data_IF_032472512377
#
_entry.id   IF_032472512377
#
_cell.length_a   1.000
_cell.length_b   1.000
_cell.length_c   1.000
_cell.angle_alpha   90.00
_cell.angle_beta   90.00
_cell.angle_gamma   90.00
#
_symmetry.space_group_name_H-M   'P 1'
#
loop_
_entity.id
_entity.type
_entity.pdbx_description
1 polymer ?
#
# COMPACT_ATOMS: atom_id res chain seq x y z
N UNK A 1 -17.07 8.64 -14.89
CA UNK A 1 -18.44 8.18 -16.44
C UNK A 1 -18.42 7.04 -16.74
N UNK A 2 -17.18 6.13 -16.45
CA UNK A 2 -16.85 4.49 -16.54
C UNK A 2 -17.39 3.99 -15.17
N UNK A 3 -17.12 4.29 -14.00
CA UNK A 3 -17.93 3.63 -12.69
C UNK A 3 -19.38 3.60 -13.14
N UNK A 4 -20.16 4.96 -13.63
CA UNK A 4 -21.71 5.02 -13.73
C UNK A 4 -22.29 3.87 -14.72
N UNK A 5 -21.47 3.94 -15.72
CA UNK A 5 -21.77 2.96 -16.78
C UNK A 5 -21.77 1.00 -16.56
N UNK A 6 -20.50 0.79 -15.98
CA UNK A 6 -20.46 -0.57 -15.45
C UNK A 6 -21.18 -0.54 -14.43
N UNK A 7 -21.73 0.50 -13.15
CA UNK A 7 -22.61 0.37 -12.15
C UNK A 7 -23.91 -0.36 -12.79
N UNK A 8 -24.38 0.57 -13.88
CA UNK A 8 -25.90 0.56 -14.75
C UNK A 8 -25.92 -0.93 -15.18
N UNK A 9 -24.82 -1.28 -15.68
CA UNK A 9 -24.71 -2.93 -16.77
C UNK A 9 -24.89 -4.01 -15.97
N UNK A 10 -23.84 -3.94 -14.20
CA UNK A 10 -24.25 -4.61 -13.43
C UNK A 10 -25.26 -4.44 -12.84
N UNK A 11 -26.33 -3.39 -12.53
CA UNK A 11 -27.57 -3.39 -11.72
C UNK A 11 -28.93 -4.20 -12.81
N UNK A 12 -28.44 -3.49 -13.79
CA UNK A 12 -29.68 -4.46 -15.27
C UNK A 12 -28.87 -5.57 -15.15
N UNK A 13 -28.04 -6.46 -15.00
CA UNK A 13 -27.64 -7.84 -15.13
C UNK A 13 -28.22 -8.43 -13.70
N UNK A 14 -28.44 -7.80 -12.62
CA UNK A 14 -28.68 -8.36 -11.45
C UNK A 14 -29.89 -8.42 -11.51
N UNK A 15 -30.87 -7.73 -11.88
CA UNK A 15 -32.21 -7.11 -12.06
C UNK A 15 -33.12 -8.17 -12.88
N UNK A 16 -32.45 -8.49 -14.13
CA UNK A 16 -32.25 -9.13 -14.70
C UNK A 16 -32.38 -11.42 -13.86
N UNK A 17 -31.21 -11.39 -13.35
CA UNK A 17 -30.55 -12.34 -12.66
C UNK A 17 -31.73 -12.57 -11.67
N UNK A 18 -32.65 -11.40 -11.12
CA UNK A 18 -33.77 -11.52 -9.78
C UNK A 18 -34.83 -11.72 -10.75
N UNK A 19 -35.28 -11.50 -11.72
CA UNK A 19 -36.57 -11.79 -12.27
C UNK A 19 -36.57 -13.17 -12.90
N UNK A 20 -35.20 -13.99 -13.41
CA UNK A 20 -35.25 -15.48 -14.01
C UNK A 20 -34.88 -16.36 -12.35
N UNK A 21 -34.73 -15.65 -11.43
CA UNK A 21 -34.58 -17.02 -9.70
C UNK A 21 -35.53 -16.23 -8.74
N UNK A 22 -36.27 -16.08 -8.71
CA UNK A 22 -37.47 -15.75 -7.95
C UNK A 22 -38.24 -17.28 -6.88
N UNK A 23 -37.61 -18.10 -7.61
CA UNK A 23 -38.07 -19.39 -6.64
C UNK A 23 -37.29 -19.14 -5.44
N UNK A 24 -38.49 -19.74 -4.62
CA UNK A 24 -38.75 -19.73 -3.15
C UNK A 24 -37.73 -21.48 -2.73
N UNK A 25 -37.15 -20.74 -1.42
CA UNK A 25 -36.08 -21.80 -1.37
C UNK A 25 -36.41 -21.93 0.49
N UNK A 26 -36.28 -22.58 1.11
CA UNK A 26 -36.19 -22.56 2.82
C UNK A 26 -34.54 -22.25 2.51
N UNK A 27 -33.87 -21.64 3.36
CA UNK A 27 -32.55 -21.21 3.82
C UNK A 27 -32.26 -21.71 5.30
N UNK A 28 -31.63 -22.71 5.87
CA UNK A 28 -31.17 -23.58 6.25
C UNK A 28 -29.91 -22.61 7.77
N UNK A 29 -29.95 -22.20 8.62
CA UNK A 29 -28.82 -21.62 9.23
C UNK A 29 -29.12 -22.56 10.98
N UNK A 30 -28.05 -23.26 11.17
CA UNK A 30 -27.61 -23.86 12.55
C UNK A 30 -29.29 -24.81 12.03
N UNK A 31 -29.66 -24.59 12.95
CA UNK A 31 -31.20 -25.23 13.42
C UNK A 31 -31.99 -24.44 13.00
N UNK A 32 -32.08 -23.46 12.32
CA UNK A 32 -32.82 -22.48 12.22
C UNK A 32 -33.39 -22.42 10.88
N UNK A 33 -34.81 -22.98 10.20
CA UNK A 33 -35.05 -23.18 8.99
C UNK A 33 -36.42 -21.50 8.70
N UNK A 34 -35.74 -20.97 7.87
CA UNK A 34 -36.40 -19.66 7.01
C UNK A 34 -37.18 -19.66 6.02
N UNK A 35 -38.48 -20.35 5.48
CA UNK A 35 -38.72 -20.32 4.52
C UNK A 35 -39.43 -19.49 3.95
N UNK A 36 -39.76 -20.01 2.48
CA UNK A 36 -40.19 -19.10 1.52
C UNK A 36 -39.06 -17.96 1.00
N UNK A 37 -37.94 -18.22 0.91
CA UNK A 37 -36.68 -17.00 0.72
C UNK A 37 -36.52 -17.28 -0.92
N UNK A 38 -36.52 -15.62 -1.60
CA UNK A 38 -36.37 -15.93 -3.15
C UNK A 38 -34.77 -15.93 -3.01
N UNK A 39 -34.83 -16.73 -4.06
CA UNK A 39 -33.29 -17.80 -3.98
C UNK A 39 -31.90 -16.66 -4.39
N UNK A 40 -32.59 -15.47 -5.21
CA UNK A 40 -31.73 -14.10 -5.94
C UNK A 40 -31.54 -13.37 -4.41
N UNK A 41 -32.28 -13.39 -3.14
CA UNK A 41 -31.77 -12.46 -2.28
C UNK A 41 -31.03 -13.49 -1.65
N UNK A 42 -31.17 -14.69 -1.48
CA UNK A 42 -29.83 -15.39 -0.76
C UNK A 42 -28.34 -15.04 -1.53
N UNK A 43 -28.87 -15.14 -3.05
CA UNK A 43 -26.96 -15.38 -3.66
C UNK A 43 -26.38 -13.70 -3.68
N UNK A 44 -27.51 -13.16 -4.04
CA UNK A 44 -26.77 -11.30 -3.81
C UNK A 44 -26.04 -11.13 -2.34
N UNK A 45 -26.71 -11.35 -1.32
CA UNK A 45 -26.48 -11.35 0.13
C UNK A 45 -25.25 -12.17 0.19
N UNK A 46 -25.12 -13.26 0.01
CA UNK A 46 -23.98 -13.87 0.11
C UNK A 46 -22.46 -13.15 -0.66
N UNK A 47 -22.95 -12.48 -2.04
CA UNK A 47 -21.92 -12.00 -2.90
C UNK A 47 -21.54 -10.81 -2.14
N UNK A 48 -22.37 -9.77 -1.45
CA UNK A 48 -22.30 -8.53 -0.41
C UNK A 48 -21.02 -9.46 0.83
N UNK A 49 -21.69 -10.07 1.43
CA UNK A 49 -20.58 -9.99 2.21
C UNK A 49 -19.25 -10.90 1.71
N UNK A 50 -19.18 -11.21 1.38
CA UNK A 50 -17.76 -11.95 0.36
C UNK A 50 -17.23 -10.56 -0.24
N UNK A 51 -18.20 -9.68 -0.97
CA UNK A 51 -17.45 -8.23 -1.46
C UNK A 51 -16.94 -7.51 -0.17
N UNK A 52 -17.49 -7.32 1.10
CA UNK A 52 -17.56 -6.57 2.30
C UNK A 52 -16.15 -7.46 2.94
N UNK A 53 -15.76 -8.66 2.72
CA UNK A 53 -14.83 -9.19 3.85
C UNK A 53 -13.52 -8.90 2.59
N UNK A 54 -13.73 -8.98 1.58
CA UNK A 54 -12.42 -8.44 0.41
C UNK A 54 -12.16 -7.24 0.86
N UNK A 55 -13.40 -6.16 0.65
CA UNK A 55 -12.94 -4.66 1.09
C UNK A 55 -12.17 -4.64 2.86
N UNK A 56 -13.24 -5.24 3.51
CA UNK A 56 -12.00 -5.32 4.62
C UNK A 56 -10.61 -6.15 5.10
N UNK A 57 -10.28 -6.76 4.20
CA UNK A 57 -9.16 -7.34 4.14
C UNK A 57 -8.09 -5.88 3.11
N UNK A 58 -8.64 -5.78 2.24
CA UNK A 58 -7.66 -4.83 1.39
C UNK A 58 -7.71 -3.83 2.21
N UNK A 59 -8.48 -3.20 2.93
CA UNK A 59 -8.29 -1.89 3.67
C UNK A 59 -7.04 -2.12 5.02
N UNK A 60 -7.59 -3.17 5.42
CA UNK A 60 -6.07 -3.88 6.76
C UNK A 60 -4.71 -3.87 5.78
N UNK A 61 -4.15 -4.42 4.30
CA UNK A 61 -3.33 -4.61 4.11
C UNK A 61 -2.60 -3.01 3.51
N UNK A 62 -3.77 -2.18 3.27
CA UNK A 62 -3.45 -0.72 2.95
C UNK A 62 -2.73 0.24 3.93
N UNK A 63 -3.09 -0.65 4.80
CA UNK A 63 -3.14 0.33 5.99
C UNK A 63 -1.19 -0.31 7.00
N UNK A 64 -0.99 -1.47 6.37
CA UNK A 64 0.54 -1.90 6.95
C UNK A 64 1.26 -1.28 5.70
N UNK A 65 0.35 -1.14 4.11
CA UNK A 65 1.74 -0.74 3.22
C UNK A 65 2.23 0.14 3.68
N UNK A 66 0.86 1.20 4.17
CA UNK A 66 1.40 2.82 4.45
C UNK A 66 2.19 3.00 5.47
N UNK A 67 2.00 2.15 6.76
CA UNK A 67 2.79 2.26 7.60
C UNK A 67 4.05 1.58 7.44
N UNK A 68 4.39 0.90 6.62
CA UNK A 68 6.12 0.41 6.14
C UNK A 68 6.48 1.42 5.25
N UNK A 69 5.32 1.88 4.37
CA UNK A 69 6.70 3.41 3.33
C UNK A 69 6.42 4.33 4.38
N UNK A 70 6.00 4.86 5.22
CA UNK A 70 6.43 5.72 6.12
C UNK A 70 7.79 5.55 6.49
N UNK A 71 7.96 3.91 7.32
CA UNK A 71 9.26 3.71 8.10
C UNK A 71 10.18 3.84 6.95
N UNK A 72 10.19 3.43 6.28
CA UNK A 72 10.98 3.72 5.05
C UNK A 72 11.59 4.88 4.38
N UNK A 73 10.48 5.92 4.54
CA UNK A 73 10.72 7.39 4.63
C UNK A 73 11.27 7.95 5.04
N UNK A 74 11.13 7.31 6.40
CA UNK A 74 12.13 8.34 7.53
C UNK A 74 13.27 7.60 7.74
N UNK A 75 13.63 6.10 7.38
CA UNK A 75 14.90 5.61 7.02
C UNK A 75 15.68 6.40 5.94
N UNK A 76 15.29 6.70 4.58
CA UNK A 76 15.24 7.30 3.52
C UNK A 76 16.29 9.02 4.23
N UNK A 77 15.25 9.72 4.59
CA UNK A 77 15.88 10.99 5.43
C UNK A 77 17.04 10.97 6.48
N UNK A 78 16.93 9.82 7.51
CA UNK A 78 18.01 9.86 7.95
C UNK A 78 19.23 9.06 7.83
N UNK A 79 19.58 8.59 6.57
CA UNK A 79 20.54 8.39 5.72
C UNK A 79 21.18 9.04 5.08
N UNK A 80 19.92 10.20 4.14
CA UNK A 80 20.47 11.35 3.98
C UNK A 80 21.03 12.47 4.81
N UNK A 81 20.73 12.75 5.68
CA UNK A 81 21.37 13.25 6.85
C UNK A 81 22.58 12.87 6.82
N UNK A 82 23.00 11.60 7.30
CA UNK A 82 24.19 11.03 7.71
C UNK A 82 25.55 11.38 6.54
N UNK A 83 24.76 10.58 5.30
CA UNK A 83 25.61 11.29 3.94
C UNK A 83 26.16 12.95 4.20
N UNK A 84 24.73 13.81 4.64
CA UNK A 84 25.36 15.45 4.82
C UNK A 84 26.37 15.33 5.54
N UNK A 85 26.02 14.45 6.86
CA UNK A 85 26.86 14.93 7.81
C UNK A 85 28.74 14.44 7.95
N UNK A 86 28.56 13.27 7.16
CA UNK A 86 30.22 12.68 6.87
C UNK A 86 30.85 13.63 5.10
N UNK A 87 30.21 13.82 4.87
CA UNK A 87 30.66 15.04 3.74
C UNK A 87 30.95 15.92 4.37
N UNK A 88 30.36 16.49 5.41
CA UNK A 88 30.96 17.94 5.70
C UNK A 88 32.36 17.33 6.55
N UNK A 89 31.97 16.34 7.35
CA UNK A 89 33.34 15.49 7.70
C UNK A 89 34.39 15.12 7.28
N UNK A 90 34.64 14.84 6.22
CA UNK A 90 35.24 15.02 4.96
C UNK A 90 35.92 15.59 4.14
N UNK A 91 35.15 16.86 4.36
CA UNK A 91 35.59 18.09 3.38
C UNK A 91 36.77 19.13 4.78
N UNK A 92 35.89 18.81 5.94
CA UNK A 92 37.05 19.45 6.90
C UNK A 92 37.89 19.06 7.52
N UNK A 93 38.16 17.44 7.30
CA UNK A 93 39.53 16.59 7.67
C UNK A 93 40.08 16.94 6.09
N UNK A 94 39.76 17.42 4.99
CA UNK A 94 40.76 17.60 4.06
C UNK A 94 41.50 18.95 4.25
N UNK A 95 40.46 20.22 5.04
CA UNK A 95 41.35 21.18 5.19
C UNK A 95 42.42 20.74 5.96
N UNK A 96 41.75 20.27 7.40
CA UNK A 96 42.76 20.48 8.12
C UNK A 96 43.88 19.60 7.72
N UNK A 97 43.96 18.43 7.05
CA UNK A 97 45.09 17.65 6.69
C UNK A 97 46.20 18.77 5.80
N UNK A 98 45.05 18.98 5.06
CA UNK A 98 46.01 20.40 4.23
C UNK A 98 46.87 21.43 4.87
N UNK A 99 46.31 21.64 5.60
CA UNK A 99 47.11 22.90 6.92
C UNK A 99 48.03 22.01 7.37
N UNK A 100 48.34 21.07 7.72
CA UNK A 100 48.78 20.45 8.72
C UNK A 100 50.18 20.15 7.69
N UNK A 101 50.00 19.82 6.35
CA UNK A 101 50.74 19.33 5.14
C UNK A 101 51.81 20.98 5.25
N UNK A 102 50.93 21.76 5.15
CA UNK A 102 51.60 23.57 4.62
C UNK A 102 52.43 23.27 5.88
N UNK A 103 51.93 23.26 7.22
CA UNK A 103 52.76 23.60 8.15
C UNK A 103 53.97 22.60 8.52
N UNK A 104 53.96 21.39 8.54
CA UNK A 104 55.04 20.39 8.29
C UNK A 104 55.70 20.49 7.68
N UNK A 105 55.89 21.40 6.50
CA UNK A 105 57.09 21.80 5.11
C UNK A 105 56.55 20.92 4.19
N UNK A 106 56.06 20.03 3.86
CA UNK A 106 55.99 19.22 2.94
C UNK A 106 55.60 19.81 1.29
N UNK A 107 56.29 20.50 0.86
CA UNK A 107 55.90 21.18 -0.10
C UNK A 107 56.86 20.42 -1.47
N UNK A 108 57.88 19.41 -1.64
CA UNK A 108 58.21 18.76 -2.64
C UNK A 108 58.17 17.61 -2.40
N UNK A 109 57.39 17.08 -3.85
CA UNK A 109 58.09 15.48 -4.31
C UNK A 109 56.98 15.04 -4.56
N UNK A 110 55.82 15.52 -5.05
CA UNK A 110 54.28 14.18 -5.93
C UNK A 110 54.25 15.25 -7.26
N UNK A 111 55.43 16.11 -7.90
CA UNK A 111 55.01 16.60 -9.41
C UNK A 111 55.92 16.03 -10.16
N UNK A 112 56.46 14.98 -9.64
CA UNK A 112 57.49 14.47 -10.69
C UNK A 112 57.58 13.02 -10.88
N UNK A 113 56.60 12.10 -11.44
CA UNK A 113 56.95 10.98 -11.80
C UNK A 113 55.61 10.26 -12.94
#
# INVERSE_FOLDING_TARGET
>A
MEVIILGVIVGLGIGYFATQNTNLISLYIGPYAIPNIPLYLVVISTLLIGLLLAWIFYLVNSFSSKITLYGKENKIKADEKTIAELTKEIHKLELENTRLREKSGEEEDVKSL
#
